data_IF_328031417405
#
_entry.id   IF_328031417405
#
_cell.length_a   1.000
_cell.length_b   1.000
_cell.length_c   1.000
_cell.angle_alpha   90.00
_cell.angle_beta   90.00
_cell.angle_gamma   90.00
#
_symmetry.space_group_name_H-M   'P 1'
#
loop_
_entity.id
_entity.type
_entity.pdbx_description
1 polymer ?
#
# COMPACT_ATOMS: atom_id res chain seq x y z
N UNK A 1 -5.88 -7.73 5.50
CA UNK A 1 -6.28 -7.26 4.51
C UNK A 1 -6.31 -5.93 5.18
N UNK A 2 -5.82 -4.52 4.47
CA UNK A 2 -5.47 -3.16 4.50
C UNK A 2 -6.67 -2.76 3.83
N UNK A 3 -7.32 -1.76 4.26
CA UNK A 3 -8.35 -0.80 3.11
C UNK A 3 -9.16 -1.33 3.25
N UNK A 4 -10.24 -2.36 4.32
CA UNK A 4 -11.66 -2.92 3.86
C UNK A 4 -12.50 -1.44 4.42
N UNK A 5 -13.72 -1.50 3.97
CA UNK A 5 -14.73 -0.80 4.40
C UNK A 5 -15.04 -1.90 5.50
N UNK A 6 -15.41 -1.21 6.80
CA UNK A 6 -16.15 -1.73 7.71
C UNK A 6 -17.52 -1.68 7.61
N UNK A 7 -18.29 -2.53 8.18
CA UNK A 7 -19.92 -2.56 7.70
C UNK A 7 -20.46 -2.78 8.77
N UNK A 8 -21.82 -2.52 9.23
CA UNK A 8 -23.01 -3.39 10.60
C UNK A 8 -24.08 -4.22 9.47
N UNK A 9 -23.90 -4.01 7.83
CA UNK A 9 -24.65 -5.00 7.32
C UNK A 9 -24.61 -6.02 7.27
N UNK A 10 -25.49 -7.14 7.27
CA UNK A 10 -25.68 -7.88 7.74
C UNK A 10 -24.84 -8.90 6.44
N UNK A 11 -23.48 -9.38 6.82
CA UNK A 11 -22.93 -9.84 5.72
C UNK A 11 -22.29 -11.25 6.45
N UNK A 12 -23.30 -12.50 5.58
CA UNK A 12 -23.64 -14.19 6.12
C UNK A 12 -22.85 -14.89 5.04
N UNK A 13 -23.05 -16.34 4.91
CA UNK A 13 -22.67 -17.00 3.92
C UNK A 13 -23.56 -16.84 2.74
N UNK A 14 -22.92 -17.03 1.86
CA UNK A 14 -24.41 -17.00 0.71
C UNK A 14 -24.32 -15.50 -0.41
N UNK A 15 -23.53 -14.56 1.14
CA UNK A 15 -23.54 -13.20 0.02
C UNK A 15 -21.70 -12.60 -0.27
N UNK A 16 -21.12 -12.94 0.36
CA UNK A 16 -20.01 -12.87 0.18
C UNK A 16 -19.71 -12.86 -1.39
N UNK A 17 -18.51 -12.35 -2.25
CA UNK A 17 -18.71 -12.12 -3.30
C UNK A 17 -19.75 -11.14 -4.29
N UNK A 18 -20.92 -10.62 -3.11
CA UNK A 18 -22.05 -9.91 -3.81
C UNK A 18 -21.86 -8.65 -3.11
N UNK A 19 -22.16 -7.69 -4.33
CA UNK A 19 -21.90 -5.86 -4.23
C UNK A 19 -22.78 -5.83 -2.18
N UNK A 20 -21.93 -4.75 -1.90
CA UNK A 20 -22.63 -3.49 -0.95
C UNK A 20 -22.80 -2.41 -1.49
N UNK A 21 -24.43 -2.19 -1.49
CA UNK A 21 -24.78 -0.75 -2.05
C UNK A 21 -24.91 0.39 -1.09
N UNK A 22 -25.13 1.08 -1.43
CA UNK A 22 -25.62 2.30 -0.62
C UNK A 22 -27.05 2.62 -1.10
N UNK A 23 -27.67 3.73 -0.09
CA UNK A 23 -28.95 3.90 -0.09
C UNK A 23 -29.37 4.79 -1.42
N UNK A 24 -28.68 4.73 -2.82
CA UNK A 24 -28.86 5.01 -3.97
C UNK A 24 -28.81 3.87 -4.55
N UNK A 25 -28.40 2.70 -4.33
CA UNK A 25 -28.43 1.55 -5.17
C UNK A 25 -26.87 1.34 -6.03
N UNK A 26 -26.05 2.31 -5.90
CA UNK A 26 -24.89 2.25 -6.12
C UNK A 26 -24.02 1.31 -5.28
N UNK A 27 -23.20 0.46 -5.94
CA UNK A 27 -21.96 -0.81 -6.02
C UNK A 27 -21.30 0.16 -5.25
N UNK A 28 -21.09 0.25 -3.60
CA UNK A 28 -19.85 1.01 -3.06
C UNK A 28 -18.19 -0.26 -2.41
N UNK A 29 -18.54 -1.42 -2.44
CA UNK A 29 -17.85 -2.61 -2.19
C UNK A 29 -18.14 -3.83 -2.79
N UNK A 30 -17.04 -4.66 -2.24
CA UNK A 30 -17.47 -5.90 -2.57
C UNK A 30 -17.60 -7.09 -1.19
N UNK A 31 -18.66 -7.59 -0.84
CA UNK A 31 -18.42 -7.93 0.60
C UNK A 31 -17.59 -9.39 0.68
N UNK A 32 -16.66 -9.76 1.79
CA UNK A 32 -15.88 -10.30 1.63
C UNK A 32 -15.23 -11.56 3.31
N UNK A 33 -15.77 -10.79 4.08
CA UNK A 33 -15.61 -11.30 5.44
C UNK A 33 -16.12 -11.13 6.47
N UNK A 34 -16.44 -11.75 7.86
CA UNK A 34 -16.92 -11.12 8.76
C UNK A 34 -15.70 -11.69 9.69
N UNK A 35 -15.74 -10.90 11.06
CA UNK A 35 -15.19 -10.84 11.96
C UNK A 35 -15.38 -12.46 12.85
N UNK A 36 -14.74 -13.33 12.76
CA UNK A 36 -14.93 -13.98 13.43
C UNK A 36 -15.00 -13.90 15.10
N UNK A 37 -16.02 -14.14 15.52
CA UNK A 37 -16.59 -14.51 16.75
C UNK A 37 -17.28 -12.81 17.40
N UNK A 38 -17.48 -11.90 16.17
CA UNK A 38 -18.06 -10.52 16.56
C UNK A 38 -19.14 -10.60 15.78
N UNK A 39 -19.97 -10.33 16.19
CA UNK A 39 -21.96 -9.61 15.75
C UNK A 39 -21.62 -8.58 14.75
N UNK A 40 -22.53 -8.65 14.09
CA UNK A 40 -22.33 -7.06 13.08
C UNK A 40 -21.37 -6.13 12.94
N UNK A 41 -19.91 -7.06 12.48
CA UNK A 41 -19.06 -6.72 11.81
C UNK A 41 -18.27 -7.37 10.79
N UNK A 42 -18.85 -7.26 9.47
CA UNK A 42 -18.53 -7.24 8.12
C UNK A 42 -17.59 -6.50 7.80
N UNK A 43 -16.67 -6.87 6.53
CA UNK A 43 -15.87 -6.34 5.85
C UNK A 43 -16.48 -6.27 4.24
N UNK A 44 -15.73 -5.01 3.73
CA UNK A 44 -16.19 -5.25 2.14
C UNK A 44 -15.09 -4.87 1.80
N UNK A 45 -14.29 -5.40 0.46
CA UNK A 45 -13.57 -4.47 -0.73
C UNK A 45 -14.52 -3.38 -1.28
N UNK A 46 -13.53 -2.37 -0.49
CA UNK A 46 -14.10 -1.60 -1.89
C UNK A 46 -14.09 -1.14 -3.25
N UNK A 47 -14.85 -0.31 -3.87
CA UNK A 47 -15.71 -0.71 -5.19
C UNK A 47 -14.19 -0.56 -6.40
N UNK A 48 -13.69 0.79 -5.72
CA UNK A 48 -12.52 1.23 -6.44
C UNK A 48 -11.54 0.63 -6.70
N UNK A 49 -11.22 -0.11 -5.31
CA UNK A 49 -9.95 -1.17 -5.77
C UNK A 49 -10.32 -2.34 -7.02
N UNK A 50 -11.47 -2.78 -7.10
CA UNK A 50 -12.22 -3.87 -8.04
C UNK A 50 -12.35 -3.19 -9.60
N UNK A 51 -12.82 -1.68 -9.49
CA UNK A 51 -12.59 -0.88 -10.81
C UNK A 51 -11.09 -0.84 -11.42
N UNK A 52 -10.15 -0.68 -10.62
CA UNK A 52 -8.48 -1.00 -10.87
C UNK A 52 -8.14 -2.06 -11.85
N UNK A 53 -8.73 -3.28 -10.97
CA UNK A 53 -8.68 -4.68 -11.16
C UNK A 53 -9.37 -4.92 -12.39
N UNK A 54 -10.34 -4.81 -12.69
CA UNK A 54 -11.18 -5.16 -13.96
C UNK A 54 -10.74 -4.25 -15.16
N UNK A 55 -10.34 -2.80 -14.85
CA UNK A 55 -9.64 -2.00 -15.62
C UNK A 55 -8.22 -2.90 -16.35
N UNK A 56 -7.24 -3.70 -15.46
CA UNK A 56 -6.29 -4.35 -15.46
C UNK A 56 -6.58 -5.79 -16.57
N UNK A 57 -7.63 -5.98 -15.96
CA UNK A 57 -7.82 -7.36 -16.97
C UNK A 57 -8.20 -6.85 -17.96
N UNK A 58 -9.20 -6.13 -18.28
CA UNK A 58 -9.65 -5.46 -19.47
C UNK A 58 -8.57 -5.08 -20.94
N UNK A 59 -7.62 -4.58 -20.02
CA UNK A 59 -6.38 -3.75 -20.75
C UNK A 59 -5.36 -5.26 -20.83
N UNK A 60 -5.21 -6.23 -20.41
CA UNK A 60 -3.82 -6.88 -20.40
C UNK A 60 -4.05 -8.36 -20.40
N UNK A 61 -5.10 -8.68 -19.72
CA UNK A 61 -6.26 -10.23 -19.78
C UNK A 61 -5.64 -10.51 -18.41
N UNK A 62 -4.57 -9.36 -17.74
CA UNK A 62 -4.47 -10.30 -16.14
C UNK A 62 -4.50 -8.79 -15.24
N UNK A 63 -4.46 -8.94 -13.65
CA UNK A 63 -4.65 -7.98 -12.85
C UNK A 63 -3.10 -8.05 -12.47
N UNK A 64 -2.49 -6.35 -12.95
CA UNK A 64 -0.91 -6.26 -12.82
C UNK A 64 -0.73 -5.17 -11.92
N UNK A 65 -0.19 -5.32 -10.59
CA UNK A 65 0.21 -4.74 -9.53
C UNK A 65 1.69 -3.79 -9.80
N UNK A 66 1.71 -2.50 -9.91
CA UNK A 66 2.85 -1.82 -9.23
C UNK A 66 3.61 -2.36 -8.63
N UNK A 67 5.05 -1.98 -9.26
CA UNK A 67 6.06 -2.81 -7.79
C UNK A 67 7.13 -2.06 -7.57
N UNK A 68 7.62 -1.40 -6.26
CA UNK A 68 8.37 -0.62 -5.84
C UNK A 68 9.65 -1.80 -5.59
N UNK A 69 9.89 -2.81 -5.38
CA UNK A 69 11.03 -3.61 -4.62
C UNK A 69 11.43 -3.11 -3.50
N UNK A 70 10.60 -2.88 -2.63
CA UNK A 70 11.47 -2.66 -1.23
C UNK A 70 10.49 -3.63 -0.10
N UNK A 71 11.62 -3.52 1.48
CA UNK A 71 11.15 -4.22 2.38
C UNK A 71 11.36 -3.45 3.02
N UNK A 72 9.89 -2.81 4.36
CA UNK A 72 9.87 -1.56 5.03
C UNK A 72 9.36 -2.29 6.33
N UNK A 73 9.88 -1.48 7.50
CA UNK A 73 9.01 -1.39 8.62
C UNK A 73 8.31 0.39 9.06
N UNK A 74 7.34 0.46 9.39
CA UNK A 74 7.00 1.96 9.67
C UNK A 74 7.39 2.71 11.27
N UNK A 75 7.89 3.49 10.78
CA UNK A 75 8.65 4.42 12.01
C UNK A 75 6.96 5.35 12.31
N UNK A 76 7.63 4.74 13.91
CA UNK A 76 6.75 5.25 15.19
C UNK A 76 7.62 6.28 15.59
N UNK A 77 6.40 6.90 16.66
CA UNK A 77 7.19 8.36 17.46
C UNK A 77 8.58 7.72 18.40
N UNK A 78 8.22 6.37 18.80
CA UNK A 78 8.52 5.61 19.69
C UNK A 78 10.05 4.82 19.10
N UNK A 79 10.18 4.44 18.12
CA UNK A 79 11.38 4.20 17.51
C UNK A 79 12.29 5.09 17.02
N UNK A 80 11.43 6.11 16.46
CA UNK A 80 12.12 7.66 16.31
C UNK A 80 12.97 8.25 17.20
N UNK A 81 12.31 8.44 18.83
CA UNK A 81 13.01 8.74 19.96
C UNK A 81 14.31 7.68 20.35
N UNK A 82 13.90 6.80 20.36
CA UNK A 82 14.70 5.47 21.03
C UNK A 82 16.25 5.26 19.91
N UNK A 83 15.92 5.25 18.40
CA UNK A 83 16.84 4.98 17.74
C UNK A 83 17.38 6.48 16.78
N UNK A 84 16.56 7.85 17.35
CA UNK A 84 17.35 8.72 17.67
C UNK A 84 17.30 9.46 15.45
N UNK A 85 16.30 8.29 14.99
CA UNK A 85 16.35 8.94 13.83
C UNK A 85 16.04 9.88 12.89
N UNK A 86 15.14 11.15 13.58
CA UNK A 86 15.13 12.13 13.33
C UNK A 86 14.01 12.63 12.61
N UNK A 87 13.01 11.78 12.76
CA UNK A 87 11.94 11.86 11.48
C UNK A 87 10.88 10.99 12.83
N UNK A 88 9.63 11.16 12.72
CA UNK A 88 8.59 10.39 14.01
C UNK A 88 7.70 9.67 13.29
N UNK A 89 7.99 9.30 11.75
CA UNK A 89 6.88 9.05 10.25
C UNK A 89 8.01 8.33 9.13
N UNK A 90 7.06 7.84 8.43
CA UNK A 90 7.74 7.03 7.48
C UNK A 90 7.85 5.86 7.08
N UNK A 91 8.25 4.98 6.36
CA UNK A 91 8.49 3.62 6.34
C UNK A 91 10.31 3.60 6.00
N UNK A 92 10.75 3.17 7.31
CA UNK A 92 12.42 3.03 7.38
C UNK A 92 12.61 1.72 6.57
N UNK A 93 13.50 1.68 5.13
CA UNK A 93 13.78 0.55 4.38
C UNK A 93 14.67 -0.61 5.25
N UNK A 94 14.54 -1.74 5.60
CA UNK A 94 15.00 -2.65 5.78
C UNK A 94 15.19 -4.21 5.21
N UNK A 95 16.02 -4.65 5.88
CA UNK A 95 16.21 -6.38 5.52
C UNK A 95 15.80 -7.47 6.65
N UNK A 96 15.07 -8.14 6.13
CA UNK A 96 14.57 -9.51 6.82
C UNK A 96 15.67 -9.79 7.12
N UNK A 97 15.37 -11.19 8.47
CA UNK A 97 16.35 -11.97 8.57
C UNK A 97 16.70 -12.94 7.09
N UNK A 98 15.70 -13.17 6.15
CA UNK A 98 15.91 -14.06 5.07
C UNK A 98 16.26 -13.45 3.64
N UNK A 99 15.92 -12.35 3.71
CA UNK A 99 15.81 -11.43 2.74
C UNK A 99 15.78 -9.86 2.42
N UNK A 100 16.96 -9.40 1.32
CA UNK A 100 17.17 -7.88 1.28
C UNK A 100 16.05 -6.97 1.42
N UNK A 101 16.34 -6.02 1.64
CA UNK A 101 15.77 -4.21 2.03
C UNK A 101 14.93 -4.38 0.81
N UNK A 102 16.14 -4.06 -0.25
CA UNK A 102 15.75 -3.59 -1.64
C UNK A 102 16.08 -5.29 -2.47
N UNK A 103 14.77 -5.61 -3.45
CA UNK A 103 15.32 -6.37 -4.40
C UNK A 103 16.10 -6.35 -5.50
N UNK A 104 17.22 -6.77 -5.96
CA UNK A 104 18.04 -6.62 -6.70
C UNK A 104 17.67 -6.24 -8.53
N UNK A 105 17.69 -5.58 -8.80
CA UNK A 105 17.20 -5.41 -10.67
C UNK A 105 15.91 -4.25 -10.33
N UNK A 106 15.05 -4.20 -9.21
CA UNK A 106 14.26 -3.66 -8.73
C UNK A 106 14.11 -2.19 -9.03
N UNK A 107 12.35 -1.55 -9.31
CA UNK A 107 12.38 0.29 -9.47
C UNK A 107 13.17 0.68 -8.08
N UNK A 108 12.88 0.09 -7.31
CA UNK A 108 13.82 0.68 -6.10
C UNK A 108 15.46 0.77 -6.06
N UNK A 109 15.88 -0.33 -6.81
CA UNK A 109 17.42 -0.50 -6.89
C UNK A 109 17.95 0.13 -7.49
N UNK A 110 17.28 0.16 -9.03
CA UNK A 110 17.72 1.06 -9.97
C UNK A 110 17.42 2.91 -9.64
N UNK A 111 16.75 3.11 -8.79
CA UNK A 111 16.87 4.38 -8.47
C UNK A 111 17.99 4.71 -7.20
N UNK A 112 18.24 3.84 -6.71
CA UNK A 112 19.70 4.24 -5.68
C UNK A 112 18.80 4.13 -4.39
N UNK A 113 17.45 3.73 -4.09
CA UNK A 113 17.25 3.22 -2.59
C UNK A 113 18.04 2.06 -1.95
N UNK A 114 18.00 2.24 -0.83
CA UNK A 114 19.24 1.65 0.18
C UNK A 114 18.52 1.06 1.80
N UNK A 115 19.15 0.40 2.02
CA UNK A 115 19.12 -0.06 3.52
C UNK A 115 19.10 0.66 4.66
N UNK A 116 18.30 1.08 5.38
CA UNK A 116 18.39 2.14 5.96
C UNK A 116 18.03 3.45 5.90
N UNK A 117 17.51 3.75 4.14
CA UNK A 117 16.75 5.15 3.79
C UNK A 117 15.29 5.22 4.82
N UNK A 118 14.24 5.93 4.85
CA UNK A 118 12.96 6.48 4.98
C UNK A 118 12.72 6.81 4.02
N UNK A 119 11.28 6.35 3.78
CA UNK A 119 10.76 7.04 2.52
C UNK A 119 9.28 7.57 3.27
N UNK A 120 9.66 8.86 3.35
CA UNK A 120 8.63 9.94 4.15
C UNK A 120 7.27 10.06 3.22
N UNK A 121 7.32 10.17 1.95
CA UNK A 121 6.34 10.78 0.87
C UNK A 121 6.09 9.78 -0.03
N UNK A 122 5.51 9.78 -0.96
CA UNK A 122 5.07 9.72 -1.96
C UNK A 122 4.36 10.63 -3.26
N UNK A 123 4.82 11.58 -4.13
CA UNK A 123 3.93 12.58 -4.94
C UNK A 123 3.67 13.68 -3.89
N UNK A 124 3.89 13.66 -3.03
CA UNK A 124 3.68 14.68 -1.50
C UNK A 124 2.75 14.21 -0.85
N UNK A 125 2.48 13.02 -0.83
CA UNK A 125 1.52 12.63 0.30
C UNK A 125 2.33 11.91 1.26
N UNK A 126 1.95 12.00 2.23
CA UNK A 126 2.48 11.70 3.72
C UNK A 126 2.32 9.96 3.82
N UNK A 127 3.24 9.18 4.05
CA UNK A 127 3.27 7.51 4.74
C UNK A 127 3.88 7.93 6.42
N UNK A 128 2.42 7.19 6.28
CA UNK A 128 2.24 7.05 8.06
C UNK A 128 1.02 5.65 8.22
N UNK A 129 0.50 5.53 9.42
CA UNK A 129 -0.17 4.86 9.87
C UNK A 129 -1.37 4.34 9.20
N UNK A 130 -2.41 5.41 8.75
CA UNK A 130 -3.13 5.74 8.08
C UNK A 130 -2.97 5.77 6.60
N UNK A 131 -1.75 5.96 6.00
CA UNK A 131 -1.30 5.71 4.77
C UNK A 131 0.01 4.72 4.03
N UNK A 132 -0.52 3.56 4.13
CA UNK A 132 0.60 2.63 4.41
C UNK A 132 1.13 2.97 2.61
N UNK A 133 2.21 2.75 2.37
CA UNK A 133 3.36 2.96 1.40
C UNK A 133 2.92 1.93 0.31
N UNK A 134 2.52 0.94 0.55
CA UNK A 134 1.90 0.02 -0.55
C UNK A 134 0.55 0.09 -0.83
N UNK A 135 -0.11 0.80 -0.28
CA UNK A 135 -1.67 1.28 -0.71
C UNK A 135 -1.26 2.23 -1.46
N UNK A 136 -0.49 3.28 -1.25
CA UNK A 136 -0.33 4.76 -2.00
C UNK A 136 0.26 4.15 -3.44
N UNK A 137 1.38 2.74 -3.27
CA UNK A 137 1.93 2.46 -4.80
C UNK A 137 0.90 1.79 -5.49
N UNK A 138 -0.07 1.30 -5.14
CA UNK A 138 -1.27 0.50 -5.45
C UNK A 138 -2.33 1.76 -6.57
N UNK A 139 -2.43 3.32 -6.35
CA UNK A 139 -2.91 4.34 -6.63
C UNK A 139 -2.37 4.90 -8.29
N UNK A 140 -1.02 4.31 -8.46
CA UNK A 140 -0.46 4.51 -9.65
C UNK A 140 -0.87 3.30 -10.53
N UNK A 141 0.22 3.32 -12.15
CA UNK A 141 -0.44 2.49 -12.77
C UNK A 141 1.59 2.09 -12.83
N UNK A 142 1.74 0.67 -13.26
CA UNK A 142 2.78 0.21 -13.85
C UNK A 142 3.39 1.23 -15.06
N UNK A 143 4.51 1.24 -15.59
CA UNK A 143 5.61 2.13 -15.86
C UNK A 143 5.48 3.60 -15.48
N UNK A 144 4.43 3.90 -14.27
CA UNK A 144 4.18 5.37 -13.78
C UNK A 144 5.52 5.72 -13.57
N UNK A 145 5.90 6.91 -13.63
CA UNK A 145 6.93 7.55 -12.68
C UNK A 145 6.39 8.31 -11.40
N UNK A 146 6.72 7.80 -10.33
CA UNK A 146 6.36 8.60 -9.22
C UNK A 146 7.68 9.50 -7.93
N UNK A 147 7.71 10.42 -7.63
CA UNK A 147 8.19 11.19 -7.01
C UNK A 147 8.43 10.71 -5.41
N UNK A 148 9.61 9.55 -4.92
CA UNK A 148 9.89 9.89 -3.37
C UNK A 148 10.37 10.81 -2.58
N UNK A 149 9.97 11.22 -1.48
CA UNK A 149 10.94 11.99 -0.75
C UNK A 149 11.73 11.00 0.06
N UNK A 150 12.67 11.01 0.20
CA UNK A 150 13.78 9.94 0.96
C UNK A 150 14.79 10.96 2.28
N UNK A 151 14.58 10.41 3.44
CA UNK A 151 15.26 10.78 4.29
C UNK A 151 16.88 9.73 4.34
N UNK A 152 17.69 10.23 4.68
CA UNK A 152 19.17 9.47 4.13
C UNK A 152 20.03 10.12 4.83
N UNK A 153 20.88 9.78 5.97
CA UNK A 153 21.86 10.64 6.50
C UNK A 153 21.65 12.30 7.02
N UNK A 154 20.79 12.19 7.64
CA UNK A 154 20.14 13.66 8.14
C UNK A 154 19.78 14.22 7.07
N UNK A 155 19.37 14.31 5.86
CA UNK A 155 19.18 14.90 4.31
C UNK A 155 17.83 14.51 3.95
N UNK A 156 16.82 15.48 3.21
CA UNK A 156 15.76 14.55 2.84
C UNK A 156 16.22 15.05 1.21
N UNK A 157 15.93 14.20 0.03
CA UNK A 157 15.68 14.44 -0.84
C UNK A 157 14.85 13.68 -1.78
N UNK A 158 14.92 14.26 -2.83
CA UNK A 158 13.68 13.63 -4.05
C UNK A 158 14.23 12.70 -4.71
N UNK A 159 14.02 11.68 -4.94
CA UNK A 159 14.03 10.24 -5.76
C UNK A 159 13.00 10.26 -6.55
N UNK A 160 13.12 10.48 -8.34
CA UNK A 160 12.36 9.68 -8.93
C UNK A 160 12.44 8.02 -9.14
N UNK A 161 11.28 7.12 -9.71
CA UNK A 161 11.00 6.21 -9.74
C UNK A 161 9.97 5.61 -10.20
N UNK A 162 10.74 4.83 -11.44
CA UNK A 162 9.93 4.13 -12.54
C UNK A 162 9.09 3.12 -12.06
N UNK A 163 7.60 3.05 -12.34
CA UNK A 163 7.29 1.54 -11.55
C UNK A 163 6.97 0.72 -12.18
N UNK A 164 7.29 -1.00 -12.37
CA UNK A 164 7.52 -1.47 -12.66
C UNK A 164 6.31 -3.25 -12.42
N UNK A 165 5.51 -3.32 -13.40
CA UNK A 165 5.31 -4.66 -12.75
C UNK A 165 5.62 -6.21 -11.98
N UNK A 166 4.80 -6.36 -10.96
CA UNK A 166 5.93 -7.32 -10.17
C UNK A 166 5.69 -8.47 -10.50
N UNK A 167 7.25 -9.10 -11.00
CA UNK A 167 7.24 -10.55 -11.71
C UNK A 167 7.08 -11.86 -10.34
#
# INVERSE_FOLDING_TARGET
LQELIQTDAAINPGNSGGPLLNIYGEVIGINTAMAAGAENIGFTIPINSAKRDVASVKKSGKIIYPFLGVRYTLVTKEMADKEKIGRDYGVRIAKSDMEPAVVAGSPADKAGIKDGDIILQINGERIDADHALASLIQKYQVGEEITLRIFRDGKESDVKVKLEERK
#
